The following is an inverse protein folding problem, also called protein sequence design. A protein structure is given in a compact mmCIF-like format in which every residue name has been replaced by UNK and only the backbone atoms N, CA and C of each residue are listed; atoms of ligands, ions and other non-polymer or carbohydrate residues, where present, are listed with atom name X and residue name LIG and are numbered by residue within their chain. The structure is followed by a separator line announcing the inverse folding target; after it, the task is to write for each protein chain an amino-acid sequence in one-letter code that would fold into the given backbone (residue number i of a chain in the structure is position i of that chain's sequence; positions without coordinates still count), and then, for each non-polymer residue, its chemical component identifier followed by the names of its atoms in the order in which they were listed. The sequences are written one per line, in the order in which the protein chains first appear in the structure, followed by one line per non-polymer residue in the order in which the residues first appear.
data_IF_248643869549
#
_entry.id   IF_248643869549
#
_cell.length_a   1.000
_cell.length_b   1.000
_cell.length_c   1.000
_cell.angle_alpha   90.00
_cell.angle_beta   90.00
_cell.angle_gamma   90.00
#
_symmetry.space_group_name_H-M   'P 1'
#
loop_
_entity.id
_entity.type
_entity.pdbx_description
1 polymer ?
#
# COMPACT_ATOMS: atom_id res chain seq x y z
N UNK A 1 2.16 3.27 32.42
CA UNK A 1 2.90 2.82 31.43
C UNK A 1 2.37 2.97 30.08
N UNK A 2 2.51 3.55 29.01
CA UNK A 2 1.58 3.67 27.75
C UNK A 2 1.16 2.15 27.19
N UNK A 3 0.31 1.71 27.03
CA UNK A 3 0.29 0.39 26.41
C UNK A 3 0.82 0.54 25.21
N UNK A 4 1.45 -0.61 25.36
CA UNK A 4 2.18 -0.67 23.82
C UNK A 4 1.41 -1.90 23.12
N UNK A 5 1.04 -1.57 21.92
CA UNK A 5 0.08 -2.41 20.78
C UNK A 5 -0.31 -1.44 19.90
N UNK A 6 -1.41 -1.60 19.05
CA UNK A 6 -2.87 -2.09 18.40
C UNK A 6 -3.70 -1.05 19.56
N UNK A 7 -4.10 -0.53 19.51
CA UNK A 7 -5.72 -0.02 20.05
C UNK A 7 -6.25 -0.97 19.47
N UNK A 8 -7.42 -1.63 20.45
CA UNK A 8 -8.40 -2.88 20.17
C UNK A 8 -9.51 -2.01 18.83
N UNK A 9 -9.34 -0.68 18.74
CA UNK A 9 -10.37 -0.16 17.70
C UNK A 9 -9.46 -0.39 16.38
N UNK A 10 -8.47 -0.14 16.47
CA UNK A 10 -7.70 -0.76 15.27
C UNK A 10 -7.42 -2.20 14.70
N UNK A 11 -7.30 -3.03 15.87
CA UNK A 11 -7.06 -4.58 15.85
C UNK A 11 -8.61 -5.12 15.36
N UNK A 12 -9.56 -4.11 15.77
CA UNK A 12 -11.09 -4.60 14.79
C UNK A 12 -11.05 -4.18 13.50
N UNK A 13 -10.41 -2.91 12.82
CA UNK A 13 -10.26 -2.98 11.37
C UNK A 13 -9.68 -3.68 10.66
N UNK A 14 -8.41 -4.43 11.23
CA UNK A 14 -7.83 -5.24 10.66
C UNK A 14 -8.41 -6.54 10.75
N UNK A 15 -9.26 -6.72 11.65
CA UNK A 15 -10.23 -8.34 11.04
C UNK A 15 -10.43 -8.85 10.27
N UNK A 16 -11.13 -7.52 9.23
CA UNK A 16 -11.73 -7.61 8.16
C UNK A 16 -10.80 -8.03 6.93
N UNK A 17 -9.58 -7.73 7.02
CA UNK A 17 -8.84 -8.30 6.37
C UNK A 17 -8.22 -9.57 6.58
N UNK A 18 -8.79 -10.70 7.34
CA UNK A 18 -8.63 -11.89 7.94
C UNK A 18 -9.42 -12.66 6.63
N UNK A 19 -10.24 -11.74 6.12
CA UNK A 19 -11.33 -12.50 4.72
C UNK A 19 -10.14 -12.31 3.92
N UNK A 20 -9.82 -12.76 2.80
CA UNK A 20 -8.86 -12.86 1.91
C UNK A 20 -9.47 -11.84 0.73
N UNK A 21 -11.37 -12.31 0.95
CA UNK A 21 -12.17 -11.23 -0.21
C UNK A 21 -12.38 -9.53 -0.33
N UNK A 22 -11.84 -9.43 0.93
CA UNK A 22 -11.99 -8.16 1.56
C UNK A 22 -10.28 -7.27 0.83
N UNK A 23 -9.41 -8.17 1.79
CA UNK A 23 -8.24 -7.65 0.24
C UNK A 23 -8.13 -7.31 -0.83
N UNK A 24 -8.58 -8.50 -1.36
CA UNK A 24 -9.15 -8.80 -3.12
C UNK A 24 -9.56 -7.18 -3.59
N UNK A 25 -11.10 -6.87 -2.83
CA UNK A 25 -11.70 -6.03 -2.91
C UNK A 25 -10.85 -4.78 -2.86
N UNK A 26 -10.10 -4.13 -1.79
CA UNK A 26 -8.78 -3.19 -1.48
C UNK A 26 -8.91 -2.97 -2.99
N UNK A 27 -7.93 -4.29 -3.51
CA UNK A 27 -6.67 -4.06 -4.64
C UNK A 27 -7.08 -3.87 -5.51
N UNK A 28 -8.58 -4.33 -6.09
CA UNK A 28 -9.05 -4.03 -6.87
C UNK A 28 -9.99 -2.59 -7.04
N UNK A 29 -10.06 -2.02 -6.14
CA UNK A 29 -10.52 -0.70 -6.25
C UNK A 29 -9.62 0.44 -7.08
N UNK A 30 -8.92 0.53 -7.21
CA UNK A 30 -8.33 1.61 -7.77
C UNK A 30 -8.68 1.28 -8.86
N UNK A 31 -8.34 0.04 -9.65
CA UNK A 31 -8.49 -0.52 -10.99
C UNK A 31 -9.92 -0.18 -11.71
N UNK A 32 -10.85 -0.33 -10.77
CA UNK A 32 -12.39 -0.35 -11.36
C UNK A 32 -12.74 1.16 -11.44
N UNK A 33 -12.22 1.97 -9.99
CA UNK A 33 -12.17 3.19 -10.39
C UNK A 33 -11.71 3.95 -11.62
N UNK A 34 -10.04 3.77 -12.04
CA UNK A 34 -9.75 3.98 -13.32
C UNK A 34 -9.85 3.40 -14.64
N UNK A 35 -10.87 2.63 -14.84
CA UNK A 35 -11.68 2.18 -15.53
C UNK A 35 -13.25 3.50 -15.73
N UNK A 36 -13.41 3.43 -15.00
CA UNK A 36 -14.64 4.37 -14.69
C UNK A 36 -13.92 5.75 -15.49
N UNK A 37 -13.05 6.36 -15.01
CA UNK A 37 -12.67 7.27 -15.21
C UNK A 37 -12.39 7.38 -16.78
N UNK A 38 -11.42 6.65 -17.23
CA UNK A 38 -11.23 6.44 -18.79
C UNK A 38 -12.40 6.11 -19.75
N UNK A 39 -13.86 5.75 -18.92
CA UNK A 39 -15.14 5.45 -19.81
C UNK A 39 -15.95 6.88 -19.69
N UNK A 40 -15.33 7.84 -19.11
CA UNK A 40 -15.90 8.95 -19.20
C UNK A 40 -15.48 10.21 -20.15
N UNK A 41 -16.72 10.66 -20.95
CA UNK A 41 -16.38 11.01 -21.90
C UNK A 41 -15.94 12.51 -22.26
N UNK A 42 -16.45 13.24 -20.73
CA UNK A 42 -16.13 14.44 -20.59
C UNK A 42 -16.05 14.76 -18.97
N UNK A 43 -14.29 14.47 -18.94
CA UNK A 43 -14.18 14.76 -18.20
C UNK A 43 -15.18 16.00 -16.87
N UNK A 44 -14.83 15.84 -15.46
CA UNK A 44 -15.46 16.97 -14.31
C UNK A 44 -15.21 16.87 -13.08
N UNK A 45 -15.58 17.45 -12.20
CA UNK A 45 -14.98 17.23 -10.32
C UNK A 45 -15.59 15.67 -10.09
N UNK A 46 -16.04 14.78 -10.34
CA UNK A 46 -16.46 13.73 -10.11
C UNK A 46 -15.12 12.87 -10.51
N UNK A 47 -14.79 13.25 -11.96
CA UNK A 47 -13.89 12.33 -12.78
C UNK A 47 -12.86 12.35 -11.86
N UNK A 48 -12.39 13.57 -11.68
CA UNK A 48 -11.00 14.43 -10.64
C UNK A 48 -10.92 13.69 -9.44
N UNK A 49 -12.07 13.65 -8.66
CA UNK A 49 -11.96 12.73 -7.55
C UNK A 49 -11.82 11.33 -7.71
N UNK A 50 -12.23 10.62 -8.84
CA UNK A 50 -11.96 9.64 -8.66
C UNK A 50 -10.64 8.80 -8.96
N UNK A 51 -10.55 9.52 -9.95
CA UNK A 51 -8.77 9.48 -10.29
C UNK A 51 -7.88 9.98 -9.11
N UNK A 52 -7.98 10.14 -8.07
CA UNK A 52 -7.70 11.09 -7.28
C UNK A 52 -7.59 9.98 -5.81
N UNK A 53 -8.51 9.44 -5.81
CA UNK A 53 -8.91 8.42 -4.77
C UNK A 53 -8.30 7.12 -5.25
N UNK A 54 -8.63 6.19 -6.93
CA UNK A 54 -8.01 5.40 -7.54
C UNK A 54 -6.37 5.27 -7.33
N UNK A 55 -5.37 7.09 -7.17
CA UNK A 55 -4.41 6.78 -7.45
C UNK A 55 -4.00 6.84 -5.78
N UNK A 56 -4.60 7.65 -4.36
CA UNK A 56 -4.38 7.90 -3.56
C UNK A 56 -4.45 5.78 -2.84
N UNK A 57 -5.56 5.47 -2.80
CA UNK A 57 -5.51 3.79 -2.77
C UNK A 57 -4.33 2.59 -3.16
N UNK A 58 -4.00 2.89 -4.48
CA UNK A 58 -3.14 2.48 -4.72
C UNK A 58 -1.51 3.10 -3.90
N UNK A 59 -1.16 3.90 -4.00
CA UNK A 59 -0.16 4.90 -3.11
C UNK A 59 -0.33 4.13 -1.92
N UNK A 60 -0.93 4.24 -1.30
CA UNK A 60 -1.42 3.62 0.23
C UNK A 60 -1.35 2.24 0.34
N UNK A 61 -1.29 1.44 -0.58
CA UNK A 61 -1.08 -0.13 -0.58
C UNK A 61 -0.27 -0.29 -0.81
N UNK A 62 0.88 0.29 -1.86
CA UNK A 62 2.08 -0.22 -2.18
C UNK A 62 3.26 0.90 -1.46
N UNK A 63 2.62 2.12 -0.80
CA UNK A 63 4.15 2.93 -0.26
C UNK A 63 2.93 3.20 1.20
N UNK A 64 2.99 3.27 2.44
CA UNK A 64 2.13 3.28 3.21
C UNK A 64 2.48 4.76 4.05
N UNK A 65 2.44 5.59 3.56
CA UNK A 65 2.58 6.85 3.49
C UNK A 65 1.74 6.88 5.13
N UNK A 66 2.00 8.30 5.37
CA UNK A 66 1.30 9.12 6.60
C UNK A 66 0.25 9.86 5.82
N UNK A 67 -0.65 10.84 6.38
CA UNK A 67 -1.54 11.63 5.26
C UNK A 67 -1.39 12.30 4.97
N UNK A 68 -0.02 13.18 5.73
CA UNK A 68 0.19 14.48 5.18
C UNK A 68 1.36 14.30 4.23
N UNK A 69 2.02 13.41 4.23
CA UNK A 69 2.94 13.15 3.29
C UNK A 69 2.20 12.91 2.02
N UNK A 70 1.16 11.31 1.65
CA UNK A 70 0.38 11.75 0.98
C UNK A 70 -0.04 12.59 0.03
N UNK A 71 -0.61 13.56 0.83
CA UNK A 71 -1.42 15.28 0.24
C UNK A 71 -0.38 16.15 -0.19
N UNK A 72 1.18 16.34 0.36
CA UNK A 72 1.96 17.06 -0.02
C UNK A 72 2.65 16.47 -0.74
N UNK A 73 2.18 15.52 -1.98
CA UNK A 73 2.80 14.43 -2.86
C UNK A 73 3.08 15.74 -4.11
N UNK A 74 3.78 15.57 -4.71
CA UNK A 74 4.19 16.81 -6.05
C UNK A 74 5.02 16.58 -6.77
N UNK A 75 4.43 16.98 -8.62
CA UNK A 75 5.58 15.80 -9.35
C UNK A 75 6.59 16.73 -9.85
N UNK A 76 7.61 15.84 -9.35
CA UNK A 76 8.80 16.34 -10.11
C UNK A 76 9.53 17.06 -8.71
N UNK A 77 8.97 16.72 -7.70
CA UNK A 77 9.71 17.01 -6.34
C UNK A 77 9.80 15.33 -5.62
N UNK A 78 8.71 14.94 -5.67
CA UNK A 78 8.20 13.56 -4.97
C UNK A 78 8.33 12.64 -5.61
N UNK A 79 7.34 12.59 -6.66
CA UNK A 79 7.43 12.04 -7.96
C UNK A 79 7.93 11.65 -8.81
N UNK A 80 8.78 10.62 -9.68
CA UNK A 80 9.82 11.03 -10.22
C UNK A 80 9.37 10.28 -11.36
N UNK A 81 8.59 10.34 -12.50
CA UNK A 81 8.09 9.69 -12.95
C UNK A 81 8.60 9.50 -14.85
N UNK A 82 8.93 8.05 -14.98
CA UNK A 82 10.20 7.55 -16.46
C UNK A 82 8.83 6.92 -16.98
N UNK A 83 8.80 7.59 -18.27
CA UNK A 83 8.28 7.37 -19.41
C UNK A 83 8.52 5.97 -20.04
N UNK A 84 10.04 5.38 -19.94
CA UNK A 84 10.51 4.82 -20.47
C UNK A 84 10.21 3.32 -20.04
N UNK A 85 9.72 2.33 -20.44
CA UNK A 85 9.47 0.96 -20.19
C UNK A 85 10.17 0.41 -19.52
N UNK A 86 11.47 0.48 -19.11
CA UNK A 86 12.29 -0.31 -18.10
C UNK A 86 13.27 0.81 -17.06
N UNK A 87 13.00 1.93 -17.71
CA UNK A 87 13.34 3.01 -16.44
C UNK A 87 12.05 2.74 -15.10
N UNK A 88 12.56 2.75 -13.99
CA UNK A 88 12.08 2.77 -12.37
C UNK A 88 11.86 4.36 -12.33
N UNK A 89 10.35 4.34 -11.87
CA UNK A 89 9.72 5.33 -11.12
C UNK A 89 9.86 5.36 -9.92
N UNK A 90 10.19 6.39 -9.20
CA UNK A 90 10.48 6.42 -7.46
C UNK A 90 9.67 8.01 -6.66
N UNK A 91 9.18 7.42 -5.88
CA UNK A 91 8.67 8.24 -4.85
C UNK A 91 9.74 8.40 -3.71
N UNK A 92 9.79 9.61 -3.37
CA UNK A 92 11.20 10.32 -2.58
C UNK A 92 10.91 11.00 -1.64
N UNK A 93 10.50 11.00 -0.20
CA UNK A 93 10.21 12.13 0.90
C UNK A 93 11.61 12.08 1.74
N UNK A 94 12.40 13.57 1.84
CA UNK A 94 13.37 13.91 2.47
C UNK A 94 13.02 13.76 4.20
N UNK A 95 14.11 13.64 4.59
CA UNK A 95 13.79 13.47 6.11
C UNK A 95 12.98 14.64 6.73
N UNK A 96 13.13 15.81 6.27
CA UNK A 96 12.56 17.29 7.02
C UNK A 96 11.70 17.43 6.71
N UNK A 97 10.64 16.06 5.78
CA UNK A 97 9.27 16.27 5.55
C UNK A 97 8.65 14.95 6.20
N UNK A 98 8.72 14.18 6.85
CA UNK A 98 8.91 13.09 7.43
C UNK A 98 8.75 13.43 8.86
N UNK A 99 7.48 13.53 9.75
CA UNK A 99 7.39 13.34 10.73
C UNK A 99 8.51 12.82 11.47
N UNK A 100 9.12 11.51 11.43
CA UNK A 100 9.98 10.78 12.01
C UNK A 100 11.48 11.08 11.57
N UNK A 101 12.18 11.57 10.90
CA UNK A 101 12.90 12.45 10.18
C UNK A 101 13.94 11.52 9.80
N UNK A 102 13.26 10.51 8.90
CA UNK A 102 13.72 9.16 8.24
C UNK A 102 13.46 9.53 6.78
N UNK A 103 14.19 9.50 6.05
CA UNK A 103 14.17 9.49 4.64
C UNK A 103 13.34 8.37 4.21
N UNK A 104 12.56 8.55 2.85
CA UNK A 104 11.35 7.41 2.46
C UNK A 104 11.54 7.33 0.94
N UNK A 105 11.92 6.45 0.15
CA UNK A 105 12.27 5.76 -1.04
C UNK A 105 11.80 5.17 -1.27
N UNK A 106 10.78 4.88 -2.38
CA UNK A 106 9.69 3.91 -2.85
C UNK A 106 10.27 3.63 -4.59
N UNK A 107 9.86 2.59 -4.58
CA UNK A 107 9.89 2.13 -6.30
C UNK A 107 8.25 2.02 -6.68
N UNK A 108 8.22 2.71 -7.84
CA UNK A 108 6.86 3.03 -8.51
C UNK A 108 6.41 1.65 -9.12
N UNK A 109 5.49 0.97 -9.06
CA UNK A 109 4.90 0.24 -10.01
C UNK A 109 5.00 0.47 -10.96
N UNK A 110 5.05 -0.21 -12.34
CA UNK A 110 4.58 0.54 -13.80
C UNK A 110 3.26 0.85 -13.93
N UNK A 111 2.62 0.26 -13.15
CA UNK A 111 0.95 0.00 -13.38
C UNK A 111 0.40 1.55 -12.77
N UNK A 112 0.81 1.71 -12.08
CA UNK A 112 0.71 2.86 -10.66
C UNK A 112 1.38 4.03 -11.25
N UNK A 113 2.98 4.02 -11.75
CA UNK A 113 3.59 5.24 -12.70
C UNK A 113 3.09 5.51 -13.67
N UNK A 114 2.24 4.55 -14.57
CA UNK A 114 1.12 4.59 -16.33
C UNK A 114 0.02 5.69 -15.31
N UNK A 115 -0.48 5.09 -14.42
CA UNK A 115 -1.90 5.97 -13.86
C UNK A 115 -0.98 7.61 -13.58
N UNK A 116 0.00 7.54 -13.00
CA UNK A 116 0.18 8.95 -12.40
C UNK A 116 0.81 9.72 -13.51
N UNK A 117 1.21 8.81 -14.77
CA UNK A 117 1.67 9.86 -15.76
C UNK A 117 0.20 10.44 -16.44
N UNK A 118 -0.57 9.40 -16.56
CA UNK A 118 -2.00 9.56 -17.28
C UNK A 118 -2.54 10.59 -16.76
N UNK A 119 -3.06 10.55 -15.36
CA UNK A 119 -3.70 11.80 -14.84
C UNK A 119 -2.84 13.15 -14.71
N UNK A 120 -1.35 12.76 -14.43
CA UNK A 120 -0.90 14.63 -14.87
C UNK A 120 -0.68 15.00 -15.81
N UNK A 121 -1.03 14.33 -17.07
CA UNK A 121 -0.77 14.58 -18.51
C UNK A 121 -2.08 14.70 -19.23
N UNK A 122 -3.21 14.00 -19.10
CA UNK A 122 -4.24 14.31 -19.81
C UNK A 122 -5.94 14.36 -18.84
N UNK A 123 -5.74 13.54 -17.49
CA UNK A 123 -7.49 13.69 -16.87
C UNK A 123 -7.43 15.02 -15.94
N UNK A 124 -6.32 15.36 -15.33
CA UNK A 124 -6.56 16.92 -14.45
C UNK A 124 -6.38 17.72 -15.40
N UNK A 125 -5.78 17.84 -16.55
CA UNK A 125 -5.28 19.01 -17.58
C UNK A 125 -7.24 19.37 -18.09
N UNK A 126 -7.74 18.10 -18.23
CA UNK A 126 -9.05 18.32 -18.91
C UNK A 126 -10.12 18.81 -17.92
N UNK A 127 -9.82 18.72 -16.45
CA UNK A 127 -10.51 19.54 -16.08
C UNK A 127 -10.17 20.51 -15.36
N UNK A 128 -8.61 20.72 -14.98
CA UNK A 128 -8.40 22.30 -14.39
C UNK A 128 -7.82 23.39 -15.26
N UNK A 129 -7.53 22.51 -16.47
CA UNK A 129 -7.03 23.82 -17.72
C UNK A 129 -5.47 23.54 -18.04
N UNK A 130 -4.81 22.92 -17.10
CA UNK A 130 -3.58 22.98 -17.07
C UNK A 130 -2.69 21.48 -15.97
N UNK A 131 -1.56 21.55 -16.32
CA UNK A 131 -0.69 19.99 -15.58
C UNK A 131 -0.81 20.26 -14.45
N UNK A 132 -1.04 19.84 -13.22
CA UNK A 132 -0.90 19.73 -11.54
C UNK A 132 -0.15 20.11 -11.47
N UNK A 133 0.68 20.31 -10.00
CA UNK A 133 1.98 20.68 -10.07
C UNK A 133 1.95 19.60 -8.68
N UNK A 134 0.71 19.59 -8.03
CA UNK A 134 0.53 18.81 -6.98
C UNK A 134 -0.06 17.03 -7.07
N UNK A 135 -0.02 16.16 -6.82
CA UNK A 135 -1.13 14.97 -6.66
C UNK A 135 -2.74 15.53 -6.36
N UNK A 136 -2.89 15.87 -5.33
CA UNK A 136 -4.21 16.30 -5.35
C UNK A 136 -4.96 17.93 -5.07
N UNK A 137 -5.52 17.92 -6.01
CA UNK A 137 -5.91 19.30 -6.62
C UNK A 137 -7.70 19.51 -6.92
N UNK A 138 -8.03 21.02 -6.24
CA UNK A 138 -9.40 20.72 -6.49
C UNK A 138 -9.47 21.20 -8.18
N UNK A 139 -10.84 21.48 -8.50
CA UNK A 139 -11.34 22.35 -9.79
C UNK A 139 -10.80 23.51 -10.50
N UNK A 140 -10.50 23.85 -9.46
CA UNK A 140 -9.69 25.08 -9.62
C UNK A 140 -8.08 25.22 -10.10
N UNK A 141 -7.67 23.82 -9.65
CA UNK A 141 -6.51 23.86 -9.51
C UNK A 141 -5.25 23.97 -8.08
N UNK A 142 -6.61 24.45 -7.28
CA UNK A 142 -5.68 24.86 -5.82
C UNK A 142 -5.34 23.40 -4.67
N UNK A 143 -4.85 23.48 -3.99
CA UNK A 143 -4.47 21.88 -3.49
C UNK A 143 -5.39 21.83 -2.48
N UNK A 144 -5.67 20.42 -2.49
CA UNK A 144 -6.95 19.70 -1.76
C UNK A 144 -6.49 19.53 -0.65
N UNK A 145 -7.43 19.78 0.49
CA UNK A 145 -7.06 20.07 1.38
C UNK A 145 -7.04 18.36 2.41
N UNK A 146 -6.31 18.42 3.68
CA UNK A 146 -5.83 16.54 3.73
C UNK A 146 -7.61 16.00 4.20
N UNK A 147 -8.44 16.86 4.87
CA UNK A 147 -9.58 16.43 5.43
C UNK A 147 -10.26 15.78 4.09
N UNK A 148 -10.51 16.67 3.38
CA UNK A 148 -10.99 16.10 2.29
C UNK A 148 -10.63 14.72 1.39
N UNK A 149 -8.71 14.90 1.06
CA UNK A 149 -8.67 13.48 0.64
C UNK A 149 -8.84 12.36 1.63
N UNK A 150 -9.09 12.45 3.04
CA UNK A 150 -8.92 11.62 3.81
C UNK A 150 -10.45 11.25 3.68
N UNK A 151 -11.62 11.82 3.61
CA UNK A 151 -12.55 11.75 3.64
C UNK A 151 -13.39 11.35 2.10
N UNK A 152 -12.48 11.42 1.19
CA UNK A 152 -13.10 10.99 -0.37
C UNK A 152 -12.16 9.08 -0.26
N UNK A 153 -11.57 9.28 0.17
CA UNK A 153 -10.78 7.88 0.45
C UNK A 153 -11.76 6.89 1.15
N UNK A 154 -12.34 7.11 2.66
CA UNK A 154 -12.69 6.32 3.27
C UNK A 154 -14.25 5.84 2.95
N UNK A 155 -14.86 7.29 2.10
CA UNK A 155 -16.22 7.50 1.38
C UNK A 155 -16.03 6.18 0.19
N UNK A 156 -15.21 6.33 -0.15
CA UNK A 156 -15.04 5.28 -1.44
C UNK A 156 -14.93 4.01 -1.38
N UNK A 157 -13.66 3.87 -0.39
CA UNK A 157 -13.85 2.41 0.31
C UNK A 157 -14.68 2.12 0.53
N UNK A 158 -15.71 2.49 1.56
CA UNK A 158 -17.00 2.30 1.88
C UNK A 158 -17.99 2.44 1.02
N UNK A 159 -18.21 2.83 -0.11
CA UNK A 159 -19.66 2.81 -0.93
C UNK A 159 -18.96 2.00 -1.56
N UNK A 160 -17.94 1.77 -1.81
CA UNK A 160 -17.48 0.88 -3.25
C UNK A 160 -16.65 -0.73 -3.25
N UNK A 161 -16.28 -0.66 -2.01
CA UNK A 161 -15.43 -2.21 -1.92
C UNK A 161 -15.91 -1.99 -0.35
N UNK A 162 -16.97 -1.70 0.29
CA UNK A 162 -17.56 -2.48 1.82
C UNK A 162 -16.25 -2.35 2.75
N UNK A 163 -15.43 -1.35 2.49
CA UNK A 163 -14.36 -1.98 3.40
C UNK A 163 -14.17 -0.21 4.13
N UNK A 164 -14.18 0.14 5.33
CA UNK A 164 -13.63 0.81 6.57
C UNK A 164 -12.62 0.61 6.62
N UNK A 165 -11.84 1.59 6.14
CA UNK A 165 -10.27 2.17 6.38
C UNK A 165 -9.80 3.20 6.35
N UNK A 166 -8.81 3.89 7.24
CA UNK A 166 -8.38 5.13 6.90
C UNK A 166 -7.16 5.45 6.07
N UNK A 167 -7.00 6.13 5.89
CA UNK A 167 -5.14 6.28 5.32
C UNK A 167 -4.48 6.10 6.46
N UNK A 168 -4.69 6.37 7.72
CA UNK A 168 -3.44 5.92 9.02
C UNK A 168 -3.04 4.49 8.72
N UNK A 169 -4.61 4.15 8.99
CA UNK A 169 -4.97 2.53 8.86
C UNK A 169 -4.07 1.49 8.31
N UNK A 170 -4.07 2.03 6.87
CA UNK A 170 -3.05 1.17 5.64
C UNK A 170 -1.56 1.23 6.57
N UNK A 171 -1.16 2.19 7.01
CA UNK A 171 0.23 1.36 7.75
C UNK A 171 0.19 0.30 8.63
N UNK A 172 -1.54 0.35 9.53
CA UNK A 172 -1.37 -1.38 10.40
C UNK A 172 -1.23 -2.18 9.47
N UNK A 173 -2.47 -2.03 8.08
CA UNK A 173 -2.31 -3.25 6.82
C UNK A 173 -1.57 -3.82 6.27
N UNK A 174 0.01 -2.80 5.72
CA UNK A 174 0.91 -3.33 5.65
C UNK A 174 1.81 -4.11 6.46
N UNK A 175 2.01 -3.40 7.82
CA UNK A 175 2.38 -3.97 8.66
C UNK A 175 1.91 -5.62 9.12
N UNK A 176 0.96 -5.76 8.98
CA UNK A 176 -0.35 -6.87 9.14
C UNK A 176 0.25 -7.87 8.19
N UNK A 177 0.19 -7.13 7.13
CA UNK A 177 0.33 -8.50 5.96
C UNK A 177 1.80 -8.62 5.50
N UNK A 178 2.77 -7.89 5.91
CA UNK A 178 4.13 -8.67 6.24
C UNK A 178 4.06 -9.41 7.57
N UNK A 179 3.72 -9.19 8.49
CA UNK A 179 4.27 -9.69 10.08
C UNK A 179 2.78 -11.59 9.40
N UNK A 180 2.04 -11.18 9.11
CA UNK A 180 1.39 -12.61 8.55
C UNK A 180 1.71 -13.69 7.73
N UNK A 181 3.02 -12.92 6.43
CA UNK A 181 4.15 -13.58 5.36
C UNK A 181 5.15 -13.95 5.95
N UNK A 182 5.42 -13.32 6.99
CA UNK A 182 7.01 -13.01 7.61
C UNK A 182 6.76 -12.90 9.33
N UNK A 183 6.45 -13.74 10.05
CA UNK A 183 6.52 -13.16 11.53
C UNK A 183 7.98 -12.55 12.28
N UNK A 184 8.41 -13.04 11.45
CA UNK A 184 9.86 -12.47 12.55
C UNK A 184 10.42 -10.83 11.71
N UNK A 185 9.78 -10.47 10.20
CA UNK A 185 10.14 -9.31 9.68
C UNK A 185 9.54 -8.06 10.60
N UNK A 186 10.47 -7.78 11.31
CA UNK A 186 9.89 -6.64 12.19
C UNK A 186 10.73 -5.48 11.61
N UNK A 187 11.97 -5.40 10.91
CA UNK A 187 12.96 -4.49 10.68
C UNK A 187 12.34 -4.33 8.92
N UNK A 188 12.34 -5.01 8.43
CA UNK A 188 11.34 -4.91 6.97
C UNK A 188 10.10 -4.17 7.25
N UNK A 189 9.33 -4.57 8.65
CA UNK A 189 7.92 -3.33 8.71
C UNK A 189 8.52 -2.16 9.43
N UNK A 190 9.67 -2.17 10.19
CA UNK A 190 9.94 -0.86 10.66
C UNK A 190 10.64 0.26 9.20
N UNK A 191 11.60 -0.14 8.27
CA UNK A 191 12.18 0.45 6.68
C UNK A 191 10.85 0.71 6.45
N UNK A 192 9.70 0.13 5.66
CA UNK A 192 9.01 0.05 5.15
C UNK A 192 8.12 1.18 5.66
N UNK A 193 8.02 1.27 7.68
CA UNK A 193 7.13 2.46 7.53
C UNK A 193 7.92 3.79 8.32
N UNK A 194 9.24 3.49 8.33
CA UNK A 194 9.96 4.90 8.52
C UNK A 194 9.80 4.95 10.00
N UNK A 195 10.02 4.30 10.72
CA UNK A 195 10.38 4.11 12.42
C UNK A 195 11.47 4.60 12.35
N UNK A 196 11.49 5.58 13.74
CA UNK A 196 13.34 6.10 14.02
C UNK A 196 13.74 3.95 14.43
N UNK A 197 13.20 3.73 15.17
CA UNK A 197 13.73 2.21 16.21
C UNK A 197 12.24 0.99 16.28
N UNK A 198 13.35 -0.02 16.24
CA UNK A 198 12.74 -1.54 15.80
C UNK A 198 11.71 -1.46 17.45
N UNK A 199 12.02 -0.93 18.49
CA UNK A 199 11.46 -0.88 19.89
C UNK A 199 9.86 0.09 19.49
N UNK A 200 9.78 1.01 18.25
CA UNK A 200 8.74 1.10 18.28
C UNK A 200 7.93 0.11 17.54
N UNK A 201 8.32 -0.12 16.49
CA UNK A 201 7.24 -1.25 15.57
C UNK A 201 7.15 -2.49 16.29
N UNK A 202 8.05 -3.25 17.17
CA UNK A 202 7.55 -4.09 18.13
C UNK A 202 6.57 -3.69 19.07
N UNK A 203 7.05 -2.59 19.93
CA UNK A 203 6.27 -2.31 20.71
C UNK A 203 4.65 -2.05 20.06
N UNK A 204 4.59 -1.75 18.93
CA UNK A 204 3.10 -1.60 18.13
C UNK A 204 2.80 -2.85 17.42
N UNK A 205 3.58 -3.54 17.16
CA UNK A 205 2.81 -4.96 16.55
C UNK A 205 3.39 -6.45 17.20
N UNK A 206 3.76 -6.12 17.89
CA UNK A 206 4.90 -7.51 18.63
C UNK A 206 3.09 -8.48 19.33
N UNK A 207 2.52 -7.81 19.95
CA UNK A 207 1.20 -8.37 20.67
C UNK A 207 -0.40 -8.47 19.48
N UNK A 208 0.22 -9.15 17.72
CA UNK A 208 -0.99 -9.03 17.18
C UNK A 208 -1.33 -10.34 17.20
N UNK A 209 -0.99 -11.47 17.37
CA UNK A 209 -1.97 -12.85 18.02
C UNK A 209 -1.09 -13.81 18.18
N UNK A 210 -1.50 -14.36 18.83
CA UNK A 210 -0.78 -15.97 19.80
C UNK A 210 -1.26 -16.99 18.47
N UNK A 211 -2.45 -16.74 18.49
CA UNK A 211 -3.14 -17.46 16.68
C UNK A 211 -2.19 -17.50 15.61
N UNK A 212 -1.58 -16.65 15.31
CA UNK A 212 -0.74 -16.70 14.06
C UNK A 212 0.72 -17.37 14.30
N UNK A 213 0.98 -17.16 15.74
CA UNK A 213 2.39 -18.17 15.95
C UNK A 213 1.92 -19.51 15.45
N UNK A 214 0.91 -19.56 16.38
CA UNK A 214 0.42 -21.43 16.64
C UNK A 214 0.16 -21.75 15.38
N UNK A 215 -0.73 -21.13 14.06
CA UNK A 215 -0.65 -21.38 12.71
C UNK A 215 0.83 -21.67 12.15
N UNK A 216 1.49 -20.76 12.35
CA UNK A 216 2.62 -20.59 11.71
C UNK A 216 3.61 -21.96 12.13
N UNK A 217 3.32 -22.00 13.59
CA UNK A 217 4.13 -23.30 14.14
C UNK A 217 3.64 -24.88 13.74
N UNK A 218 2.21 -24.51 13.72
CA UNK A 218 1.32 -26.02 12.78
C UNK A 218 1.95 -25.92 11.07
N UNK A 219 1.88 -25.21 10.92
CA UNK A 219 2.01 -25.15 9.24
C UNK A 219 3.75 -25.73 9.40
N UNK A 220 4.43 -25.53 9.86
CA UNK A 220 6.02 -25.66 10.44
C UNK A 220 6.46 -27.26 10.59
N UNK A 221 5.47 -27.65 11.49
CA UNK A 221 4.79 -29.33 11.85
C UNK A 221 4.87 -29.59 10.70
N UNK A 222 3.54 -29.43 10.38
CA UNK A 222 2.90 -30.41 8.87
C UNK A 222 4.20 -30.45 7.61
N UNK A 223 4.99 -29.19 7.29
CA UNK A 223 5.56 -29.57 6.65
C UNK A 223 6.44 -30.95 6.77
N UNK A 224 7.10 -30.66 7.84
CA UNK A 224 7.80 -31.40 8.69
C UNK A 224 7.33 -33.21 8.39
N UNK A 225 6.13 -33.23 8.77
CA UNK A 225 5.67 -34.25 8.85
C UNK A 225 5.51 -34.51 7.21
N UNK A 226 4.94 -34.20 6.43
CA UNK A 226 4.94 -34.41 4.94
C UNK A 226 6.32 -34.35 4.40
N UNK A 227 7.65 -33.97 4.71
CA UNK A 227 8.64 -34.41 4.03
C UNK A 227 9.32 -35.60 4.94
N UNK A 228 9.14 -36.11 5.94
CA UNK A 228 9.31 -37.63 6.25
C UNK A 228 8.36 -38.73 5.63
N UNK A 229 7.60 -38.11 4.92
CA UNK A 229 7.02 -39.32 4.26
C UNK A 229 7.12 -39.35 2.61
N UNK A 230 8.17 -38.03 2.18
CA UNK A 230 8.80 -38.56 0.85
C UNK A 230 9.88 -39.94 0.96
N UNK A 231 9.51 -40.72 -0.21
CA UNK A 231 10.50 -42.18 0.14
C UNK A 231 11.86 -41.50 -0.41
N UNK A 232 13.02 -41.73 -0.06
CA UNK A 232 14.21 -41.24 -0.49
C UNK A 232 14.49 -41.29 -2.01
N UNK A 233 14.82 -39.92 -2.39
CA UNK A 233 14.69 -39.95 -4.05
C UNK A 233 16.07 -40.94 -4.46
N UNK A 234 15.62 -42.11 -5.19
CA UNK A 234 16.55 -43.21 -5.54
C UNK A 234 17.44 -42.21 -6.48
N UNK A 235 18.95 -42.25 -5.92
CA UNK A 235 20.00 -41.82 -6.84
C UNK A 235 20.05 -42.80 -8.21
N UNK A 236 19.75 -42.64 -9.70
CA UNK A 236 19.75 -43.01 -10.65
C UNK A 236 21.45 -43.69 -10.82
N UNK A 237 21.69 -44.76 -10.36
CA UNK A 237 23.00 -45.13 -10.45
C UNK A 237 23.35 -44.52 -12.54
N UNK A 238 24.64 -44.09 -12.30
CA UNK A 238 25.68 -44.23 -13.70
C UNK A 238 25.52 -45.24 -14.42
N UNK A 239 25.46 -45.11 -15.88
CA UNK A 239 24.89 -46.36 -16.74
C UNK A 239 26.59 -46.86 -16.62
N UNK A 240 26.65 -48.15 -16.53
CA UNK A 240 27.68 -48.99 -16.53
C UNK A 240 28.23 -49.11 -18.43
N UNK A 241 29.52 -48.44 -18.40
CA UNK A 241 30.01 -48.72 -19.71
C UNK A 241 30.85 -50.06 -19.84
N UNK A 242 30.27 -51.09 -20.18
CA UNK A 242 30.78 -52.01 -20.78
C UNK A 242 31.38 -51.73 -22.41
#
# INVERSE_FOLDING_TARGET
MPVSGLTDKNKRFLRQFDDPAALQRLHNLPGRLWAEVKREGNPNSRTLAKAQVALAVSILCYMPLRLQNLTSLTFGTHLFLREEPRAISTLELSASEVKNRVELAYDIPLRLAKMLLEYRDLIAPNVIGHRPEQLFVNTDGTLKSQATVAWLITTYLKKRAGIVLTAHQFRHLSAKLLLDADPGSFETVRQLLGHKSLKTTVGAYAGIDSRRAARHHQRLVEEAVAAQKMPPRRLRRPPTNE
#
